data_IF_652408883299
#
_entry.id   IF_652408883299
#
_cell.length_a   1.000
_cell.length_b   1.000
_cell.length_c   1.000
_cell.angle_alpha   90.00
_cell.angle_beta   90.00
_cell.angle_gamma   90.00
#
_symmetry.space_group_name_H-M   'P 1'
#
loop_
_entity.id
_entity.type
_entity.pdbx_description
1 polymer ?
#
# COMPACT_ATOMS: atom_id res chain seq x y z
N UNK A 1 4.55 -10.72 -33.25
CA UNK A 1 4.16 -11.15 -32.43
C UNK A 1 3.62 -10.15 -31.43
N UNK A 2 2.34 -9.94 -31.04
CA UNK A 2 1.82 -8.81 -29.73
C UNK A 2 1.93 -9.61 -28.74
N UNK A 3 2.60 -8.93 -27.72
CA UNK A 3 2.69 -9.89 -27.01
C UNK A 3 1.62 -8.91 -25.55
N UNK A 4 0.48 -9.31 -24.85
CA UNK A 4 -0.06 -8.42 -23.56
C UNK A 4 0.77 -8.38 -22.01
N UNK A 5 1.73 -9.27 -21.97
CA UNK A 5 2.43 -9.54 -20.78
C UNK A 5 3.13 -8.63 -21.13
N UNK A 6 3.63 -7.70 -20.31
CA UNK A 6 4.89 -6.38 -20.21
C UNK A 6 6.29 -7.68 -20.16
N UNK A 7 7.33 -7.12 -20.97
CA UNK A 7 8.56 -7.51 -20.62
C UNK A 7 9.30 -7.49 -19.64
N UNK A 8 10.04 -8.52 -18.74
CA UNK A 8 10.81 -8.40 -17.59
C UNK A 8 12.01 -8.15 -18.16
N UNK A 9 13.21 -7.48 -17.20
CA UNK A 9 14.65 -7.66 -17.40
C UNK A 9 14.91 -8.92 -17.41
N UNK A 10 16.24 -9.01 -18.22
CA UNK A 10 16.82 -10.78 -18.08
C UNK A 10 18.42 -10.48 -18.89
N UNK A 11 18.80 -10.94 -18.63
CA UNK A 11 20.46 -11.29 -19.24
C UNK A 11 20.60 -10.59 -20.72
N UNK A 12 19.55 -10.44 -21.35
CA UNK A 12 19.93 -9.76 -23.16
C UNK A 12 18.77 -8.15 -22.67
N UNK A 13 18.15 -7.86 -21.41
CA UNK A 13 17.20 -7.30 -21.73
C UNK A 13 17.51 -5.98 -20.59
N UNK A 14 18.30 -4.96 -20.67
CA UNK A 14 19.21 -4.00 -19.80
C UNK A 14 17.84 -3.24 -19.34
N UNK A 15 17.01 -2.73 -20.06
CA UNK A 15 16.46 -1.51 -19.65
C UNK A 15 15.15 -1.69 -20.65
N UNK A 16 14.06 -1.60 -19.77
CA UNK A 16 12.53 -1.36 -20.68
C UNK A 16 12.02 0.00 -21.06
N UNK A 17 11.70 0.60 -22.01
CA UNK A 17 11.00 1.95 -21.80
C UNK A 17 9.76 1.52 -22.30
N UNK A 18 8.59 2.27 -21.13
CA UNK A 18 7.31 2.43 -21.77
C UNK A 18 6.86 3.37 -21.44
N UNK A 19 5.76 3.98 -22.78
CA UNK A 19 5.34 5.48 -22.90
C UNK A 19 3.88 5.20 -22.73
N UNK A 20 3.44 5.37 -21.76
CA UNK A 20 1.72 5.60 -21.55
C UNK A 20 1.42 6.55 -21.48
N UNK A 21 0.32 6.76 -22.64
CA UNK A 21 -0.70 7.74 -23.19
C UNK A 21 -1.55 7.87 -22.61
N UNK A 22 -2.26 6.57 -22.17
CA UNK A 22 -3.42 7.12 -21.76
C UNK A 22 -3.42 7.87 -20.28
N UNK A 23 -2.24 7.34 -19.13
CA UNK A 23 -1.79 8.71 -17.98
C UNK A 23 -0.88 9.63 -18.26
N UNK A 24 -0.45 10.08 -19.97
CA UNK A 24 0.53 10.88 -20.03
C UNK A 24 2.03 10.30 -19.03
N UNK A 25 2.56 9.17 -18.64
CA UNK A 25 3.86 8.59 -17.96
C UNK A 25 4.68 8.06 -19.22
N UNK A 26 6.06 8.20 -18.93
CA UNK A 26 7.21 7.64 -18.93
C UNK A 26 7.90 6.50 -18.00
N UNK A 27 7.72 5.45 -18.24
CA UNK A 27 8.85 4.01 -17.43
C UNK A 27 9.55 3.95 -17.61
N UNK A 28 10.42 3.78 -17.08
CA UNK A 28 11.61 2.68 -16.95
C UNK A 28 11.64 1.67 -15.93
N UNK A 29 11.85 0.41 -16.64
CA UNK A 29 11.86 -0.72 -16.01
C UNK A 29 10.31 -1.28 -15.18
N UNK A 30 9.15 -0.66 -15.94
CA UNK A 30 8.27 -0.58 -15.04
C UNK A 30 7.78 0.13 -14.19
N UNK A 31 8.67 0.91 -13.67
CA UNK A 31 8.50 2.13 -13.01
C UNK A 31 8.37 3.95 -13.19
N UNK A 32 7.08 4.23 -13.26
CA UNK A 32 6.82 5.36 -13.27
C UNK A 32 7.60 6.34 -12.31
N UNK A 33 8.40 7.39 -14.08
CA UNK A 33 9.25 8.01 -13.41
C UNK A 33 9.25 9.67 -14.10
N UNK A 34 8.87 9.81 -15.39
CA UNK A 34 8.32 11.12 -15.65
C UNK A 34 6.84 11.22 -16.28
N UNK A 35 6.21 12.23 -16.15
CA UNK A 35 5.00 12.70 -16.65
C UNK A 35 5.75 12.59 -18.04
N UNK A 36 4.70 12.93 -19.30
CA UNK A 36 5.50 12.71 -20.70
C UNK A 36 5.35 14.69 -20.43
N UNK A 37 4.55 15.48 -20.04
CA UNK A 37 4.67 17.00 -20.32
C UNK A 37 5.71 17.69 -19.37
N UNK A 38 6.58 16.62 -18.96
CA UNK A 38 7.06 17.04 -17.22
C UNK A 38 8.52 16.84 -17.29
N UNK A 39 8.91 16.42 -19.01
CA UNK A 39 10.01 15.43 -19.54
C UNK A 39 11.30 15.96 -18.91
N UNK A 40 12.52 15.28 -18.73
CA UNK A 40 13.79 16.16 -18.65
C UNK A 40 14.54 16.38 -20.08
N UNK A 41 15.43 17.14 -20.67
CA UNK A 41 16.19 17.28 -21.85
C UNK A 41 16.79 15.96 -21.48
N UNK A 42 17.24 15.77 -22.97
CA UNK A 42 17.43 14.26 -23.70
C UNK A 42 18.91 14.30 -22.96
N UNK A 43 19.95 15.10 -22.49
CA UNK A 43 21.17 15.23 -21.96
C UNK A 43 20.81 14.91 -20.12
N UNK A 44 19.49 14.88 -19.61
CA UNK A 44 19.66 15.30 -18.08
C UNK A 44 18.72 13.69 -17.83
N UNK A 45 18.51 13.26 -19.30
CA UNK A 45 17.28 12.06 -19.06
C UNK A 45 18.14 10.82 -18.23
N UNK A 46 18.55 10.55 -18.56
CA UNK A 46 19.75 9.16 -17.86
C UNK A 46 20.41 9.69 -16.76
N UNK A 47 20.88 11.08 -16.27
CA UNK A 47 21.42 11.41 -15.35
C UNK A 47 20.68 11.62 -13.95
N UNK A 48 19.22 11.22 -14.03
CA UNK A 48 18.03 11.41 -13.57
C UNK A 48 17.28 10.08 -12.82
N UNK A 49 18.14 8.94 -13.24
CA UNK A 49 17.87 7.93 -13.36
C UNK A 49 18.84 7.25 -12.39
N UNK A 50 18.20 6.73 -11.40
CA UNK A 50 19.12 5.37 -10.33
C UNK A 50 18.42 4.45 -9.74
N UNK A 51 18.81 4.02 -8.82
CA UNK A 51 18.17 2.79 -7.73
C UNK A 51 18.26 3.59 -6.58
N UNK A 52 16.95 3.06 -6.15
CA UNK A 52 16.69 3.04 -4.36
C UNK A 52 17.44 1.86 -3.71
N UNK A 53 16.97 2.06 -2.40
CA UNK A 53 18.01 1.64 -1.08
C UNK A 53 17.59 -0.17 -1.48
N UNK A 54 16.74 -0.64 -2.36
CA UNK A 54 16.84 -1.73 -2.60
C UNK A 54 16.75 -2.25 -3.94
N UNK A 55 17.57 -1.34 -4.83
CA UNK A 55 17.96 -1.94 -6.20
C UNK A 55 16.69 -1.78 -7.27
N UNK A 56 15.42 -0.95 -6.59
CA UNK A 56 15.00 -0.99 -7.81
C UNK A 56 14.45 0.13 -8.25
N UNK A 57 14.37 0.57 -9.50
CA UNK A 57 14.79 1.87 -10.08
C UNK A 57 13.93 3.10 -9.70
N UNK A 58 14.63 4.08 -9.51
CA UNK A 58 14.06 5.07 -8.87
C UNK A 58 14.75 6.68 -9.43
N UNK A 59 14.33 7.98 -8.69
CA UNK A 59 14.69 9.13 -9.37
C UNK A 59 16.34 8.93 -9.07
N UNK A 60 17.16 9.82 -9.30
CA UNK A 60 18.55 10.08 -8.61
C UNK A 60 18.39 11.49 -7.52
N UNK A 61 19.21 11.50 -6.70
CA UNK A 61 19.30 12.68 -5.56
C UNK A 61 18.70 13.77 -6.36
N UNK A 62 19.49 14.31 -7.03
CA UNK A 62 19.66 15.29 -8.02
C UNK A 62 18.57 15.47 -8.49
N UNK A 63 17.42 14.90 -8.93
CA UNK A 63 16.63 15.15 -9.80
C UNK A 63 15.61 16.57 -9.06
N UNK A 64 15.16 17.46 -10.02
CA UNK A 64 14.15 18.27 -9.48
C UNK A 64 12.66 17.58 -9.66
N UNK A 65 12.08 18.59 -8.67
CA UNK A 65 10.80 17.96 -8.18
C UNK A 65 9.92 18.25 -9.44
N UNK A 66 10.13 19.38 -10.01
CA UNK A 66 9.11 19.33 -11.49
C UNK A 66 9.12 18.33 -12.29
N UNK A 67 10.17 17.22 -12.35
CA UNK A 67 10.35 16.15 -13.10
C UNK A 67 9.94 15.19 -12.56
N UNK A 68 9.97 14.91 -11.25
CA UNK A 68 8.80 13.65 -10.64
C UNK A 68 7.92 13.00 -10.90
N UNK A 69 7.66 12.29 -10.88
CA UNK A 69 6.13 11.72 -11.20
C UNK A 69 5.44 11.55 -10.21
N UNK A 70 5.93 11.54 -8.97
CA UNK A 70 4.78 11.65 -7.77
C UNK A 70 4.44 13.26 -7.39
N UNK A 71 5.24 14.28 -7.63
CA UNK A 71 5.14 15.48 -6.95
C UNK A 71 3.98 16.15 -8.27
N UNK A 72 3.80 15.49 -9.71
CA UNK A 72 2.97 15.94 -10.40
C UNK A 72 1.99 15.23 -10.97
N UNK A 73 2.01 13.48 -10.22
CA UNK A 73 0.31 13.04 -9.97
C UNK A 73 0.02 12.38 -8.83
N UNK A 74 -1.14 13.00 -8.40
CA UNK A 74 -1.82 12.95 -7.20
C UNK A 74 -3.08 12.28 -7.73
N UNK A 75 -3.80 11.32 -7.77
CA UNK A 75 -4.63 10.75 -8.09
C UNK A 75 -5.55 11.75 -7.28
N UNK A 76 -6.82 12.27 -7.51
CA UNK A 76 -7.81 13.01 -6.51
C UNK A 76 -8.76 12.02 -5.45
N UNK A 77 -8.72 12.05 -4.31
CA UNK A 77 -9.63 11.14 -3.40
C UNK A 77 -10.79 11.07 -4.50
N UNK A 78 -11.15 9.60 -4.37
CA UNK A 78 -13.05 9.36 -4.32
C UNK A 78 -13.75 10.13 -3.62
N UNK A 79 -14.85 10.34 -4.27
CA UNK A 79 -15.95 11.23 -3.12
C UNK A 79 -17.04 10.38 -2.52
N UNK A 80 -16.35 10.73 -1.42
CA UNK A 80 -17.51 9.80 -0.06
C UNK A 80 -19.24 10.26 -0.13
N UNK A 81 -19.95 9.40 0.02
CA UNK A 81 -21.21 9.69 0.12
C UNK A 81 -21.67 10.53 1.60
N UNK A 82 -22.99 11.13 1.10
CA UNK A 82 -23.10 11.56 2.75
C UNK A 82 -23.78 10.40 3.32
N UNK A 83 -24.35 9.31 3.28
CA UNK A 83 -24.70 8.55 4.09
C UNK A 83 -23.69 7.77 4.99
N UNK A 84 -22.29 7.72 4.20
CA UNK A 84 -21.02 6.95 4.93
C UNK A 84 -20.77 8.28 6.06
N UNK A 85 -20.42 9.58 5.50
CA UNK A 85 -20.35 10.33 6.48
C UNK A 85 -20.79 10.42 7.81
N UNK A 86 -22.65 10.74 7.23
CA UNK A 86 -23.84 10.16 8.29
C UNK A 86 -23.27 8.98 9.53
N UNK A 87 -22.79 7.56 8.42
CA UNK A 87 -22.71 6.27 9.66
C UNK A 87 -21.48 7.02 10.59
N UNK A 88 -20.50 7.78 9.75
CA UNK A 88 -19.05 8.09 10.52
C UNK A 88 -19.79 8.81 11.83
N UNK A 89 -20.41 9.56 11.96
CA UNK A 89 -20.84 10.67 12.75
C UNK A 89 -21.53 9.71 14.09
N UNK A 90 -22.53 8.53 13.90
CA UNK A 90 -23.27 7.70 14.27
C UNK A 90 -22.41 7.12 15.40
N UNK A 91 -21.19 6.93 14.79
CA UNK A 91 -20.18 5.70 16.36
C UNK A 91 -19.63 6.59 17.05
N UNK A 92 -20.47 8.01 17.36
CA UNK A 92 -19.89 8.90 18.59
C UNK A 92 -17.74 8.19 19.14
N UNK A 93 -17.39 8.42 18.00
CA UNK A 93 -15.72 8.11 18.36
C UNK A 93 -14.81 9.27 19.18
N UNK A 94 -14.63 9.15 19.96
CA UNK A 94 -13.45 9.33 20.46
C UNK A 94 -11.88 9.38 19.22
N UNK A 95 -11.98 10.85 19.06
CA UNK A 95 -10.76 10.46 18.03
C UNK A 95 -9.17 10.68 19.03
N UNK A 96 -8.44 9.53 19.52
CA UNK A 96 -7.35 9.82 19.82
C UNK A 96 -6.40 10.41 18.71
N UNK A 97 -5.98 11.85 18.48
CA UNK A 97 -5.24 12.17 17.42
C UNK A 97 -3.38 11.48 17.85
N UNK A 98 -2.81 11.10 17.30
CA UNK A 98 -1.08 10.42 17.69
C UNK A 98 -0.70 11.02 16.47
N UNK A 99 -0.57 12.08 16.02
CA UNK A 99 0.03 12.70 14.61
C UNK A 99 0.94 12.61 14.58
N UNK A 100 2.30 12.13 15.59
CA UNK A 100 3.53 11.97 15.34
C UNK A 100 3.40 10.82 16.54
N UNK A 101 3.92 9.08 15.99
CA UNK A 101 4.13 8.73 17.50
C UNK A 101 5.82 8.98 17.14
N UNK A 102 5.41 10.57 18.23
CA UNK A 102 6.49 10.15 19.26
C UNK A 102 7.16 9.28 19.61
N UNK A 103 8.45 9.40 19.63
CA UNK A 103 9.39 8.40 19.97
C UNK A 103 8.72 7.94 21.97
N UNK A 104 7.43 7.03 21.55
CA UNK A 104 7.13 6.52 23.03
C UNK A 104 8.74 5.92 23.68
N UNK A 105 8.91 6.49 25.15
CA UNK A 105 10.26 5.67 25.22
C UNK A 105 10.24 4.24 24.98
N UNK A 106 10.49 3.61 24.50
CA UNK A 106 10.32 2.37 23.16
C UNK A 106 11.25 1.67 24.08
N UNK A 107 10.48 0.10 24.74
CA UNK A 107 10.84 -0.71 25.52
C UNK A 107 11.90 -1.32 24.10
N UNK A 108 13.19 -2.35 24.50
CA UNK A 108 13.95 -2.69 24.00
C UNK A 108 13.25 -3.69 23.34
N UNK A 109 12.17 -4.34 23.65
CA UNK A 109 11.43 -4.80 22.88
C UNK A 109 10.52 -4.63 21.70
N UNK A 110 10.01 -3.14 21.73
CA UNK A 110 9.68 -2.57 21.00
C UNK A 110 10.21 -1.63 19.65
N UNK A 111 11.59 -1.48 20.05
CA UNK A 111 12.51 -1.28 19.57
C UNK A 111 13.02 -2.08 18.04
N UNK A 112 13.12 -3.60 18.96
CA UNK A 112 13.31 -4.63 18.28
C UNK A 112 12.73 -5.43 17.66
N UNK A 113 11.23 -5.23 17.84
CA UNK A 113 10.30 -5.63 16.79
C UNK A 113 9.83 -4.45 15.85
N UNK A 114 10.37 -3.23 16.28
CA UNK A 114 10.33 -2.71 14.91
C UNK A 114 11.65 -2.54 13.65
N UNK A 115 12.60 -2.55 14.47
CA UNK A 115 13.76 -2.88 13.21
C UNK A 115 14.14 -4.47 12.58
N UNK A 116 12.89 -5.36 13.55
CA UNK A 116 12.70 -6.70 12.44
C UNK A 116 12.36 -6.18 11.18
N UNK A 117 10.76 -5.41 11.99
CA UNK A 117 10.20 -5.60 10.65
C UNK A 117 10.38 -4.46 10.00
N UNK A 118 10.80 -3.59 10.01
CA UNK A 118 12.18 -2.95 8.90
C UNK A 118 12.75 -3.98 7.75
N UNK A 119 13.70 -4.68 8.61
CA UNK A 119 14.11 -5.95 7.63
C UNK A 119 13.28 -6.59 6.46
N UNK A 120 12.11 -7.04 7.54
CA UNK A 120 10.92 -8.08 6.64
C UNK A 120 10.34 -7.28 5.64
N UNK A 121 10.71 -6.10 5.73
CA UNK A 121 9.71 -4.74 4.85
C UNK A 121 10.88 -4.96 3.49
N UNK A 122 12.00 -4.15 4.02
CA UNK A 122 13.24 -4.29 3.42
C UNK A 122 13.31 -5.92 2.72
N UNK A 123 13.00 -6.71 2.95
CA UNK A 123 13.46 -8.35 2.53
C UNK A 123 11.83 -7.94 1.17
N UNK A 124 10.91 -8.24 1.50
CA UNK A 124 9.83 -7.34 0.71
C UNK A 124 10.39 -6.69 -0.63
N UNK A 125 10.46 -5.47 -0.43
CA UNK A 125 10.69 -4.93 -1.22
C UNK A 125 11.84 -5.19 -2.30
N UNK A 126 12.79 -6.21 -2.38
CA UNK A 126 13.70 -6.50 -2.20
C UNK A 126 13.56 -8.01 -3.56
N UNK A 127 12.61 -8.69 -3.09
CA UNK A 127 12.03 -9.86 -3.89
C UNK A 127 11.63 -9.91 -5.06
N UNK A 128 11.24 -8.79 -5.02
CA UNK A 128 10.55 -8.94 -7.08
C UNK A 128 10.24 -7.20 -6.98
N UNK A 129 10.91 -7.19 -8.40
CA UNK A 129 10.32 -5.01 -9.13
C UNK A 129 8.80 -5.78 -8.84
N UNK A 130 8.35 -6.58 -8.95
CA UNK A 130 6.83 -6.75 -9.12
C UNK A 130 6.15 -5.89 -8.06
N UNK A 131 6.87 -5.95 -6.65
CA UNK A 131 6.36 -5.62 -5.48
C UNK A 131 6.26 -4.15 -5.52
N UNK A 132 8.13 -3.46 -6.05
CA UNK A 132 8.19 -2.29 -6.47
C UNK A 132 6.73 -1.60 -7.08
N UNK A 133 7.08 -1.92 -8.24
CA UNK A 133 5.77 -1.94 -9.34
C UNK A 133 4.46 -1.89 -8.34
N UNK A 134 4.04 -2.25 -7.89
CA UNK A 134 2.67 -2.45 -6.74
C UNK A 134 2.42 -1.68 -6.27
N UNK A 135 3.17 -1.42 -5.20
CA UNK A 135 3.31 0.02 -4.38
C UNK A 135 3.06 1.07 -5.20
N UNK A 136 3.77 1.52 -5.72
CA UNK A 136 4.03 3.03 -6.62
C UNK A 136 2.65 3.00 -7.58
N UNK A 137 2.04 2.18 -7.90
CA UNK A 137 0.28 1.89 -8.54
C UNK A 137 -0.64 2.09 -7.37
N UNK A 138 -0.34 1.06 -6.18
CA UNK A 138 -0.98 1.94 -5.10
C UNK A 138 -1.57 3.01 -4.89
N UNK A 139 -0.96 4.45 -5.07
CA UNK A 139 -1.40 5.73 -4.56
C UNK A 139 -2.73 6.01 -5.81
N UNK A 140 -2.29 5.38 -6.99
CA UNK A 140 -2.91 5.58 -8.51
C UNK A 140 -4.36 4.72 -8.43
N UNK A 141 -4.52 3.97 -7.82
CA UNK A 141 -5.82 3.48 -7.26
C UNK A 141 -7.14 4.17 -7.22
N UNK A 142 -7.71 5.12 -8.32
CA UNK A 142 -8.97 5.64 -8.23
C UNK A 142 -9.74 5.43 -7.27
N UNK A 143 -10.10 4.51 -7.07
CA UNK A 143 -10.94 3.97 -5.73
C UNK A 143 -10.79 2.58 -5.23
N UNK A 144 -11.42 2.69 -4.19
CA UNK A 144 -11.15 1.34 -3.47
C UNK A 144 -11.89 -0.06 -4.06
N UNK A 145 -13.03 0.01 -4.76
CA UNK A 145 -13.16 -1.07 -5.76
C UNK A 145 -12.60 -1.38 -7.11
N UNK A 146 -11.29 -0.90 -7.09
CA UNK A 146 -10.59 -0.47 -8.17
C UNK A 146 -9.09 -1.58 -8.19
N UNK A 147 -9.36 -1.89 -6.71
CA UNK A 147 -8.37 -2.75 -6.53
C UNK A 147 -8.08 -3.76 -7.63
N UNK A 148 -6.84 -4.10 -7.79
CA UNK A 148 -6.74 -5.68 -8.88
C UNK A 148 -6.30 -6.47 -7.57
N UNK A 149 -6.03 -7.90 -7.93
CA UNK A 149 -5.82 -9.41 -7.21
C UNK A 149 -4.54 -9.01 -6.69
N UNK A 150 -4.00 -8.61 -7.70
CA UNK A 150 -2.01 -8.56 -7.68
C UNK A 150 -2.13 -7.36 -6.28
N UNK A 151 -2.60 -6.14 -6.47
CA UNK A 151 -2.48 -4.66 -5.60
C UNK A 151 -2.97 -5.25 -4.01
N UNK A 152 -4.12 -6.06 -4.06
CA UNK A 152 -4.70 -6.85 -2.91
C UNK A 152 -3.68 -7.73 -2.14
N UNK A 153 -3.44 -8.71 -2.85
CA UNK A 153 -1.79 -9.71 -2.29
C UNK A 153 -1.05 -9.03 -2.13
N UNK A 154 -0.64 -7.87 -2.88
CA UNK A 154 0.22 -7.04 -2.60
C UNK A 154 0.26 -6.05 -0.65
N UNK A 155 -0.83 -5.49 -0.50
CA UNK A 155 -1.28 -4.82 0.61
C UNK A 155 -1.26 -5.73 1.98
N UNK A 156 -1.73 -7.39 1.41
CA UNK A 156 -2.63 -8.53 2.57
C UNK A 156 -0.85 -9.01 2.82
N UNK A 157 0.76 -9.63 2.02
CA UNK A 157 1.54 -9.23 2.41
C UNK A 157 1.92 -8.94 3.48
N UNK A 158 1.74 -7.62 3.35
CA UNK A 158 2.43 -6.33 4.05
C UNK A 158 1.81 -6.70 5.30
N UNK A 159 0.44 -6.04 5.38
CA UNK A 159 -0.20 -6.75 6.56
C UNK A 159 0.03 -8.01 7.45
N UNK A 160 -0.05 -9.19 6.83
CA UNK A 160 0.56 -10.11 7.41
C UNK A 160 1.89 -10.08 8.00
N UNK A 161 2.77 -9.43 7.49
CA UNK A 161 3.81 -9.05 7.86
C UNK A 161 4.34 -7.96 9.31
N UNK A 162 3.91 -7.02 9.20
CA UNK A 162 3.59 -6.12 10.23
C UNK A 162 2.49 -6.62 11.32
N UNK A 163 1.54 -7.40 10.97
CA UNK A 163 0.39 -7.53 12.28
C UNK A 163 0.56 -9.19 12.53
N UNK A 164 1.03 -10.46 11.96
CA UNK A 164 0.95 -11.38 12.14
C UNK A 164 2.40 -11.59 13.31
N UNK A 165 2.26 -12.67 14.44
CA UNK A 165 3.98 -12.72 15.28
C UNK A 165 4.83 -13.19 14.17
N UNK A 166 5.47 -12.89 14.02
CA UNK A 166 7.12 -13.01 13.33
C UNK A 166 7.02 -14.48 13.24
N UNK A 167 7.58 -15.42 12.00
CA UNK A 167 8.10 -16.76 12.09
C UNK A 167 9.41 -16.76 11.20
N UNK A 168 9.85 -17.91 11.43
CA UNK A 168 11.23 -17.65 11.10
C UNK A 168 11.56 -18.96 9.63
N UNK A 169 12.58 -18.84 9.30
CA UNK A 169 13.11 -19.67 8.05
C UNK A 169 11.54 -19.95 6.82
N UNK A 170 11.91 -21.41 6.58
CA UNK A 170 10.90 -21.64 5.53
C UNK A 170 9.35 -21.53 5.80
N UNK A 171 9.05 -21.32 6.91
CA UNK A 171 7.35 -21.31 7.41
C UNK A 171 7.03 -20.04 7.06
N UNK A 172 7.93 -18.72 7.17
CA UNK A 172 7.73 -17.57 6.69
C UNK A 172 7.38 -17.29 4.90
N UNK A 173 8.20 -18.36 4.38
CA UNK A 173 8.24 -18.13 3.20
C UNK A 173 6.83 -19.11 2.12
N UNK A 174 6.41 -20.33 3.32
CA UNK A 174 5.57 -20.90 3.14
C UNK A 174 4.59 -19.93 3.59
N UNK A 175 4.19 -19.27 4.32
CA UNK A 175 2.94 -18.23 4.35
C UNK A 175 3.37 -17.32 3.64
N UNK A 176 4.10 -16.43 2.78
CA UNK A 176 3.48 -15.88 1.90
C UNK A 176 3.53 -16.54 0.33
N UNK A 177 3.94 -17.64 0.41
CA UNK A 177 3.82 -18.47 -1.19
C UNK A 177 2.20 -19.02 -0.93
N UNK A 178 1.67 -19.26 0.36
CA UNK A 178 0.39 -19.93 0.45
C UNK A 178 -0.42 -18.82 0.43
N UNK A 179 -0.08 -17.65 1.24
CA UNK A 179 -0.29 -16.33 1.46
C UNK A 179 -1.82 -15.85 -0.02
N UNK A 180 -2.61 -17.00 -0.36
CA UNK A 180 -3.29 -16.35 -1.43
C UNK A 180 -4.98 -15.29 -0.27
N UNK A 181 -4.47 -14.33 -0.82
CA UNK A 181 -5.47 -13.61 -0.19
C UNK A 181 -7.10 -13.87 -0.88
N UNK A 182 -7.86 -14.05 0.57
CA UNK A 182 -9.21 -14.96 0.66
C UNK A 182 -9.89 -14.63 -0.80
N UNK A 183 -10.26 -15.78 -1.72
CA UNK A 183 -10.25 -15.54 -3.27
C UNK A 183 -11.14 -15.48 -3.80
N UNK A 184 -12.17 -15.28 -2.35
CA UNK A 184 -13.66 -15.03 -2.89
C UNK A 184 -13.78 -13.59 -1.90
N UNK A 185 -13.38 -12.64 -2.73
CA UNK A 185 -13.91 -11.17 -2.76
C UNK A 185 -15.61 -11.41 -3.69
N UNK A 186 -16.21 -11.58 -3.36
CA UNK A 186 -17.38 -11.44 -4.03
C UNK A 186 -17.34 -10.23 -4.31
N UNK A 187 -18.36 -10.08 -5.07
CA UNK A 187 -18.88 -8.32 -5.60
C UNK A 187 -19.46 -7.32 -4.65
N UNK A 188 -20.01 -8.33 -3.32
CA UNK A 188 -20.41 -7.47 -1.90
C UNK A 188 -19.85 -7.53 -0.90
N UNK A 189 -18.07 -8.41 -1.09
CA UNK A 189 -17.60 -8.72 0.16
C UNK A 189 -16.87 -8.15 0.61
N UNK A 190 -16.50 -7.54 1.60
CA UNK A 190 -15.79 -6.61 2.71
C UNK A 190 -14.31 -6.91 2.28
N UNK A 191 -13.46 -5.46 1.88
CA UNK A 191 -11.96 -5.95 1.87
C UNK A 191 -11.38 -6.38 3.64
N UNK A 192 -12.35 -6.91 4.41
CA UNK A 192 -11.95 -6.84 5.46
C UNK A 192 -11.80 -8.16 5.78
N UNK A 193 -10.70 -8.47 6.70
CA UNK A 193 -10.03 -9.98 6.73
C UNK A 193 -9.59 -10.18 8.33
N UNK A 194 -10.65 -10.97 9.27
CA UNK A 194 -10.00 -11.65 10.70
C UNK A 194 -8.46 -12.42 10.23
N UNK A 195 -7.43 -11.60 10.95
CA UNK A 195 -6.05 -11.84 11.28
C UNK A 195 -5.93 -12.73 12.18
N UNK A 196 -7.16 -12.17 13.30
CA UNK A 196 -6.60 -13.37 14.61
C UNK A 196 -8.35 -13.52 15.16
N UNK A 197 -9.04 -13.74 16.06
CA UNK A 197 -10.11 -13.31 17.09
C UNK A 197 -10.24 -12.04 17.50
N UNK A 198 -9.25 -11.40 17.58
CA UNK A 198 -9.66 -9.79 18.06
C UNK A 198 -8.81 -9.06 17.39
N UNK A 199 -8.23 -9.26 16.13
CA UNK A 199 -7.38 -8.22 15.01
C UNK A 199 -8.46 -8.99 13.62
N UNK A 200 -9.55 -7.64 13.12
CA UNK A 200 -10.02 -7.24 12.01
C UNK A 200 -8.61 -6.37 11.32
N UNK A 201 -8.74 -6.66 9.71
CA UNK A 201 -7.92 -5.95 9.11
C UNK A 201 -8.57 -5.67 7.86
N UNK A 202 -8.72 -4.41 7.19
CA UNK A 202 -9.41 -3.84 6.61
C UNK A 202 -8.68 -2.64 5.18
N UNK A 203 -8.69 -3.29 4.33
CA UNK A 203 -7.76 -2.57 3.29
C UNK A 203 -8.82 -1.13 2.48
N UNK A 204 -8.18 0.00 2.53
CA UNK A 204 -8.61 1.21 1.96
C UNK A 204 -7.62 2.20 1.08
N UNK A 205 -8.38 2.67 0.13
CA UNK A 205 -7.19 3.80 -0.64
C UNK A 205 -7.66 5.45 0.29
N UNK A 206 -6.56 5.91 -0.16
CA UNK A 206 -6.51 7.47 0.26
C UNK A 206 -6.97 7.86 1.84
N UNK A 207 -6.44 7.01 2.85
CA UNK A 207 -6.48 7.41 3.87
C UNK A 207 -6.28 8.67 4.72
N UNK A 208 -5.16 9.49 3.55
CA UNK A 208 -4.43 10.93 3.81
C UNK A 208 -5.67 11.82 3.61
N UNK A 209 -6.87 11.32 2.83
CA UNK A 209 -7.84 12.04 2.87
C UNK A 209 -8.75 11.93 4.11
N UNK A 210 -9.65 12.91 4.38
CA UNK A 210 -10.01 13.13 5.66
C UNK A 210 -11.78 12.49 5.76
N UNK A 211 -12.00 12.28 4.57
CA UNK A 211 -13.75 11.63 4.11
C UNK A 211 -13.06 10.55 4.04
N UNK A 212 -12.50 9.97 3.53
CA UNK A 212 -12.34 8.65 2.85
C UNK A 212 -11.55 7.97 4.26
N UNK A 213 -10.90 8.15 5.56
CA UNK A 213 -10.62 8.38 6.26
C UNK A 213 -11.72 8.16 7.54
N UNK A 214 -12.83 8.43 7.64
CA UNK A 214 -13.94 8.86 8.03
C UNK A 214 -14.72 7.39 7.74
N UNK A 215 -14.93 7.40 6.13
CA UNK A 215 -15.73 6.23 5.98
C UNK A 215 -15.25 4.80 6.25
N UNK A 216 -13.98 5.23 6.10
CA UNK A 216 -13.19 3.43 6.44
C UNK A 216 -13.10 3.54 7.58
N UNK A 217 -13.06 4.41 8.86
CA UNK A 217 -13.40 3.75 10.37
C UNK A 217 -14.71 3.59 10.55
N UNK A 218 -15.85 4.05 9.41
CA UNK A 218 -17.47 3.43 9.83
C UNK A 218 -17.23 2.12 9.53
N UNK A 219 -16.69 1.62 8.21
CA UNK A 219 -16.83 0.66 7.33
C UNK A 219 -16.21 -0.43 8.26
N UNK A 220 -15.15 -0.49 8.77
CA UNK A 220 -14.36 -1.72 9.70
C UNK A 220 -15.02 -1.64 11.22
N UNK A 221 -15.75 -0.70 11.38
CA UNK A 221 -16.56 -0.73 12.91
C UNK A 221 -17.50 -1.24 12.34
N UNK A 222 -18.58 -1.24 11.83
CA UNK A 222 -19.57 -2.08 11.17
C UNK A 222 -19.12 -3.50 11.06
N UNK A 223 -18.39 -4.12 10.43
CA UNK A 223 -17.85 -4.97 9.96
C UNK A 223 -17.53 -5.62 11.28
N UNK A 224 -16.58 -5.40 12.47
CA UNK A 224 -16.49 -5.42 13.90
C UNK A 224 -17.59 -5.92 14.66
N UNK A 225 -18.48 -4.90 14.70
CA UNK A 225 -19.68 -5.28 15.21
C UNK A 225 -20.81 -6.24 14.39
N UNK A 226 -20.55 -6.28 13.21
CA UNK A 226 -21.48 -7.67 12.85
C UNK A 226 -21.00 -8.85 13.27
N UNK A 227 -19.57 -9.27 13.23
CA UNK A 227 -18.84 -10.85 13.45
C UNK A 227 -18.08 -10.48 14.73
N UNK A 228 -17.96 -9.72 15.38
CA UNK A 228 -17.27 -9.81 16.87
C UNK A 228 -17.82 -10.38 18.22
N UNK A 229 -17.48 -11.54 18.69
CA UNK A 229 -17.92 -12.00 19.67
C UNK A 229 -17.18 -12.03 21.03
N UNK A 230 -16.42 -10.81 20.74
CA UNK A 230 -15.29 -10.84 21.99
C UNK A 230 -15.36 -9.59 22.35
N UNK A 231 -15.32 -9.07 23.94
CA UNK A 231 -14.95 -8.00 24.33
C UNK A 231 -13.72 -7.55 23.61
N UNK A 232 -12.81 -6.18 23.66
CA UNK A 232 -11.51 -5.52 23.14
C UNK A 232 -10.99 -6.27 21.84
N UNK A 233 -11.58 -5.99 20.99
CA UNK A 233 -11.74 -6.16 19.05
C UNK A 233 -10.78 -4.89 18.78
N UNK A 234 -9.86 -5.36 18.26
CA UNK A 234 -9.11 -4.38 17.57
C UNK A 234 -9.37 -4.57 15.77
N UNK A 235 -9.55 -3.35 15.25
CA UNK A 235 -9.50 -3.42 13.73
C UNK A 235 -8.42 -2.69 13.11
N UNK A 236 -7.84 -3.23 12.16
CA UNK A 236 -6.69 -1.90 11.29
C UNK A 236 -6.97 -1.78 9.91
N UNK A 237 -7.43 -0.32 9.86
CA UNK A 237 -7.45 -0.03 8.29
C UNK A 237 -6.52 -0.04 7.71
N UNK A 238 -6.06 -0.09 6.36
CA UNK A 238 -4.45 -0.10 5.72
C UNK A 238 -4.58 0.46 4.48
N UNK A 239 -3.71 1.17 3.51
CA UNK A 239 -3.47 2.02 2.15
C UNK A 239 -2.45 1.51 1.61
N UNK A 240 -1.33 1.05 3.21
CA UNK A 240 0.32 0.56 2.35
C UNK A 240 1.04 2.11 3.15
N UNK A 241 0.65 3.33 3.11
CA UNK A 241 0.81 4.44 3.28
C UNK A 241 0.50 4.87 4.34
N UNK A 242 -0.56 4.86 4.73
CA UNK A 242 -0.99 5.50 5.75
C UNK A 242 -1.97 3.93 6.64
N UNK A 243 -2.02 3.94 8.03
CA UNK A 243 -3.01 3.31 8.93
C UNK A 243 -3.96 3.73 10.18
N UNK A 244 -4.70 3.05 10.53
CA UNK A 244 -5.80 3.86 11.10
C UNK A 244 -6.12 2.28 12.14
N UNK A 245 -5.77 2.41 13.32
CA UNK A 245 -6.50 1.55 14.49
C UNK A 245 -7.60 1.76 15.03
N UNK A 246 -8.57 1.08 15.33
CA UNK A 246 -9.62 1.19 15.62
C UNK A 246 -9.58 0.36 16.87
N UNK A 247 -10.25 0.50 18.30
CA UNK A 247 -10.67 -0.33 19.27
C UNK A 247 -11.95 -0.29 19.62
N UNK A 248 -12.86 -1.54 19.10
CA UNK A 248 -13.89 -1.58 19.95
C UNK A 248 -13.96 -2.21 21.19
N UNK A 249 -14.95 -1.05 22.20
CA UNK A 249 -14.83 -1.08 23.75
C UNK A 249 -16.40 -2.44 23.67
#
# INVERSE_FOLDING_TARGET
SISRLQPLNDIFIEWIYEIDLDNLVFHVDTVPLFRLDCMPSADDFCRFISFDHYGGRAYAEQMPERHRYEANWITSPPKISDEQLEAYKRLEATVTVKEDIAPLAMSVVSSTRIRLLEVLVGMLMKRSSDTHRYIINLRNIPSRDSFNKASLHTLWIFACTALLPPKYGKQWEAVLADSHYPATVSENDCLAVWLRENLCVFTWTHLDDESNLKAAVAAITECMRSESRVSDTFGVVFSLFHCVIVRLE
#
